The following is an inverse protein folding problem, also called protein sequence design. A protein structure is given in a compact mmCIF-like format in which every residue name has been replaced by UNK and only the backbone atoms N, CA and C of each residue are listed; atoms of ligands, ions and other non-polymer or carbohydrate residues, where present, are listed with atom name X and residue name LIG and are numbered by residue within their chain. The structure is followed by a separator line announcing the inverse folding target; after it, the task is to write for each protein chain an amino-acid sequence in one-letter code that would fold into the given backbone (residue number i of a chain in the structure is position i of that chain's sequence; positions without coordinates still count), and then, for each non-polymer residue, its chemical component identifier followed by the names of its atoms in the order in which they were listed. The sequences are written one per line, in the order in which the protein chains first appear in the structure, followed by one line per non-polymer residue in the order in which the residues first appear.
data_IF_025686475040
#
_entry.id   IF_025686475040
#
_cell.length_a   1.000
_cell.length_b   1.000
_cell.length_c   1.000
_cell.angle_alpha   90.00
_cell.angle_beta   90.00
_cell.angle_gamma   90.00
#
_symmetry.space_group_name_H-M   'P 1'
#
loop_
_entity.id
_entity.type
_entity.pdbx_description
1 polymer ?
#
# COMPACT_ATOMS: atom_id res chain seq x y z
N UNK A 1 9.45 -15.49 2.06
CA UNK A 1 8.97 -16.53 0.89
C UNK A 1 7.08 -16.70 1.00
N UNK A 2 7.29 -18.09 1.52
CA UNK A 2 5.95 -18.80 1.45
C UNK A 2 4.84 -17.96 1.91
N UNK A 3 5.00 -16.92 2.67
CA UNK A 3 3.61 -16.31 3.43
C UNK A 3 3.44 -15.34 2.05
N UNK A 4 3.96 -15.00 1.27
CA UNK A 4 3.87 -13.76 0.05
C UNK A 4 3.23 -14.60 -0.77
N UNK A 5 3.80 -16.05 -1.32
CA UNK A 5 3.33 -16.51 -2.70
C UNK A 5 1.76 -17.12 -1.93
N UNK A 6 1.34 -17.52 -0.11
CA UNK A 6 -0.12 -17.82 0.16
C UNK A 6 -0.85 -16.44 0.36
N UNK A 7 -0.28 -15.65 0.63
CA UNK A 7 -1.11 -14.27 0.46
C UNK A 7 -1.63 -13.82 -0.78
N UNK A 8 -0.93 -13.73 -1.58
CA UNK A 8 -1.00 -13.84 -3.06
C UNK A 8 -1.71 -14.96 -3.50
N UNK A 9 -1.53 -16.38 -3.43
CA UNK A 9 -2.78 -17.26 -4.04
C UNK A 9 -4.25 -17.28 -3.17
N UNK A 10 -4.37 -16.82 -1.98
CA UNK A 10 -5.32 -16.77 -1.19
C UNK A 10 -6.30 -15.07 -1.91
N UNK A 11 -5.76 -14.58 -2.34
CA UNK A 11 -6.47 -13.40 -2.91
C UNK A 11 -6.61 -12.90 -4.15
N UNK A 12 -5.59 -13.99 -5.40
CA UNK A 12 -6.33 -14.27 -6.25
C UNK A 12 -7.47 -15.29 -6.39
N UNK A 13 -7.25 -15.48 -5.84
CA UNK A 13 -9.00 -17.07 -5.25
C UNK A 13 -10.26 -16.19 -5.02
N UNK A 14 -9.85 -15.25 -4.02
CA UNK A 14 -10.76 -14.23 -3.57
C UNK A 14 -10.95 -13.53 -5.10
N UNK A 15 -12.56 -14.16 -5.54
CA UNK A 15 -13.33 -13.50 -6.29
C UNK A 15 -13.67 -11.81 -5.41
N UNK A 16 -13.02 -11.14 -5.65
CA UNK A 16 -12.69 -9.70 -5.78
C UNK A 16 -13.82 -9.18 -6.74
N UNK A 17 -15.62 -9.21 -6.83
CA UNK A 17 -16.57 -8.93 -7.73
C UNK A 17 -16.17 -7.27 -8.33
N UNK A 18 -14.91 -7.24 -8.52
CA UNK A 18 -14.35 -5.92 -9.30
C UNK A 18 -14.20 -6.27 -10.66
N UNK A 19 -14.30 -5.59 -12.17
CA UNK A 19 -13.89 -5.91 -12.93
C UNK A 19 -12.69 -5.30 -13.33
N UNK A 20 -11.40 -6.60 -13.97
CA UNK A 20 -10.09 -6.39 -14.16
C UNK A 20 -10.37 -5.19 -15.19
N UNK A 21 -11.10 -4.71 -15.93
CA UNK A 21 -10.95 -3.03 -16.83
C UNK A 21 -11.30 -2.41 -15.37
N UNK A 22 -12.18 -1.84 -14.59
CA UNK A 22 -11.64 -0.82 -13.20
C UNK A 22 -10.58 -1.32 -12.53
N UNK A 23 -9.63 -1.90 -11.92
CA UNK A 23 -8.42 -2.29 -11.75
C UNK A 23 -7.58 -1.76 -12.82
N UNK A 24 -7.50 -1.97 -13.60
CA UNK A 24 -6.52 -1.63 -14.97
C UNK A 24 -6.68 0.19 -15.18
N UNK A 25 -7.80 0.58 -14.96
CA UNK A 25 -8.28 1.94 -15.07
C UNK A 25 -7.75 2.87 -13.69
N UNK A 26 -7.59 2.24 -12.91
CA UNK A 26 -7.32 2.67 -11.12
C UNK A 26 -5.79 2.64 -10.98
N UNK A 27 -5.21 1.49 -11.74
CA UNK A 27 -3.60 1.21 -11.85
C UNK A 27 -3.16 2.26 -12.72
N UNK A 28 -4.11 2.89 -13.74
CA UNK A 28 -3.25 3.78 -14.82
C UNK A 28 -3.36 5.16 -14.15
N UNK A 29 -4.37 5.53 -14.01
CA UNK A 29 -4.52 6.48 -13.02
C UNK A 29 -3.32 7.05 -11.84
N UNK A 30 -3.07 6.01 -10.87
CA UNK A 30 -1.82 6.01 -10.17
C UNK A 30 -0.95 6.38 -11.42
N UNK A 31 -0.46 5.73 -11.85
CA UNK A 31 1.00 5.49 -12.70
C UNK A 31 1.31 7.03 -13.59
N UNK A 32 0.01 7.41 -14.35
CA UNK A 32 0.14 8.58 -15.18
C UNK A 32 -0.55 9.95 -14.89
N UNK A 33 -1.32 10.30 -13.71
CA UNK A 33 -1.90 11.29 -13.52
C UNK A 33 -2.11 11.25 -11.85
N UNK A 34 -1.24 10.20 -10.88
CA UNK A 34 -0.76 11.06 -9.89
C UNK A 34 -2.05 10.20 -8.89
N UNK A 35 -2.98 9.63 -9.11
CA UNK A 35 -4.64 9.40 -8.62
C UNK A 35 -4.53 8.47 -7.54
N UNK A 36 -3.70 8.73 -6.18
CA UNK A 36 -3.29 7.65 -5.46
C UNK A 36 -4.48 7.69 -4.31
N UNK A 37 -5.26 8.61 -4.21
CA UNK A 37 -6.25 8.69 -3.51
C UNK A 37 -7.42 7.72 -3.67
N UNK A 38 -7.44 7.57 -4.77
CA UNK A 38 -8.72 6.49 -5.68
C UNK A 38 -8.41 4.86 -5.69
N UNK A 39 -7.06 5.16 -5.63
CA UNK A 39 -6.37 3.71 -5.79
C UNK A 39 -6.44 3.25 -4.58
N UNK A 40 -5.92 3.61 -2.99
CA UNK A 40 -6.13 3.43 -1.86
C UNK A 40 -6.91 3.39 -1.63
N UNK A 41 -8.12 3.84 -1.74
CA UNK A 41 -9.47 4.08 -1.41
C UNK A 41 -10.32 2.72 -1.81
N UNK A 42 -9.96 2.57 -3.47
CA UNK A 42 -10.04 0.80 -3.84
C UNK A 42 -9.40 0.03 -2.93
N UNK A 43 -8.08 0.09 -2.68
CA UNK A 43 -7.59 -0.69 -2.07
C UNK A 43 -8.68 -1.34 -0.44
N UNK A 44 -9.20 -0.02 0.64
CA UNK A 44 -9.85 -0.15 1.78
C UNK A 44 -11.42 -0.99 1.17
N UNK A 45 -11.81 -0.43 0.18
CA UNK A 45 -13.17 -0.94 0.18
C UNK A 45 -12.81 -2.35 -0.14
N UNK A 46 -12.30 -2.96 -0.78
CA UNK A 46 -11.99 -4.34 -1.19
C UNK A 46 -11.75 -4.83 0.40
N UNK A 47 -10.49 -4.51 1.51
CA UNK A 47 -10.56 -5.00 2.30
C UNK A 47 -11.22 -5.01 3.20
N UNK A 48 -12.59 -4.03 3.24
CA UNK A 48 -13.81 -3.94 4.01
C UNK A 48 -14.44 -5.43 3.78
N UNK A 49 -14.96 -5.02 2.49
CA UNK A 49 -15.79 -6.31 1.89
C UNK A 49 -15.65 -7.48 2.05
N UNK A 50 -14.27 -7.58 1.97
CA UNK A 50 -13.44 -9.34 2.03
C UNK A 50 -13.40 -9.58 3.85
N UNK A 51 -13.09 -8.97 4.53
CA UNK A 51 -13.31 -8.97 5.84
C UNK A 51 -14.88 -8.90 6.68
N UNK A 52 -15.72 -8.57 5.58
CA UNK A 52 -17.36 -8.86 6.41
C UNK A 52 -18.07 -9.91 6.23
N UNK A 53 -17.09 -10.39 4.95
CA UNK A 53 -18.02 -12.02 4.84
C UNK A 53 -17.34 -13.57 4.96
N UNK A 54 -16.33 -12.94 6.05
CA UNK A 54 -15.59 -13.99 7.01
C UNK A 54 -15.95 -13.32 8.19
N UNK A 55 -15.96 -14.61 9.00
CA UNK A 55 -15.49 -14.75 10.85
C UNK A 55 -14.42 -14.43 11.33
N UNK A 56 -13.97 -12.93 11.64
CA UNK A 56 -12.56 -12.90 12.29
C UNK A 56 -12.13 -11.27 12.73
N UNK A 57 -11.52 -11.45 14.07
CA UNK A 57 -10.41 -10.52 14.44
C UNK A 57 -9.55 -10.95 13.39
N UNK A 58 -9.29 -9.43 12.76
CA UNK A 58 -8.19 -9.79 11.37
C UNK A 58 -7.17 -8.42 12.16
N UNK A 59 -5.87 -8.71 12.13
CA UNK A 59 -5.03 -7.96 12.93
C UNK A 59 -3.83 -6.97 11.52
N UNK A 60 -2.82 -6.58 11.79
CA UNK A 60 -1.74 -5.60 11.46
C UNK A 60 -1.38 -6.40 9.97
N UNK A 61 -0.86 -7.24 9.87
CA UNK A 61 -0.12 -8.61 8.99
C UNK A 61 -1.28 -8.93 7.92
N UNK A 62 -2.86 -8.72 8.35
CA UNK A 62 -3.53 -8.81 7.61
C UNK A 62 -4.05 -7.72 6.47
N UNK A 63 -4.17 -6.52 6.86
CA UNK A 63 -4.14 -5.37 6.51
C UNK A 63 -2.92 -4.75 5.86
N UNK A 64 -1.90 -4.95 6.42
CA UNK A 64 -0.63 -4.77 5.16
C UNK A 64 -0.60 -5.85 4.49
N UNK A 65 -0.58 -7.45 4.69
CA UNK A 65 -0.38 -8.50 3.04
C UNK A 65 -1.54 -8.15 2.27
N UNK A 66 -2.93 -7.44 2.91
CA UNK A 66 -3.83 -7.63 1.90
C UNK A 66 -3.36 -6.24 1.10
N UNK A 67 -3.13 -5.29 1.44
CA UNK A 67 -2.32 -3.88 0.95
C UNK A 67 -1.53 -4.08 -0.22
N UNK A 68 -0.21 -4.66 0.12
CA UNK A 68 0.73 -5.50 -0.39
C UNK A 68 0.68 -6.11 -1.63
N UNK A 69 -0.33 -7.27 -1.13
CA UNK A 69 -0.94 -8.53 -2.23
C UNK A 69 -1.59 -7.24 -3.36
N UNK A 70 -2.51 -6.19 -3.46
CA UNK A 70 -3.19 -5.41 -4.02
C UNK A 70 -2.28 -4.28 -4.65
N UNK A 71 -1.23 -4.12 -4.35
CA UNK A 71 -0.02 -3.07 -5.65
C UNK A 71 0.76 -4.46 -5.90
N UNK A 72 0.97 -5.57 -5.49
CA UNK A 72 1.82 -6.06 -6.53
C UNK A 72 0.79 -6.86 -7.53
N UNK A 73 -0.57 -6.41 -7.65
CA UNK A 73 -1.25 -6.49 -9.22
C UNK A 73 -0.91 -5.69 -9.96
N UNK A 74 -0.48 -4.35 -9.54
CA UNK A 74 -0.40 -2.74 -10.28
C UNK A 74 0.95 -3.46 -11.22
N UNK A 75 0.50 -3.38 -12.53
CA UNK A 75 1.90 -3.78 -13.64
C UNK A 75 2.86 -2.79 -13.75
N UNK A 76 2.44 -1.54 -13.29
CA UNK A 76 3.38 -0.18 -13.32
C UNK A 76 3.90 -0.44 -12.68
N UNK A 77 4.22 -1.45 -11.66
CA UNK A 77 5.54 -1.20 -10.28
C UNK A 77 5.86 -2.52 -9.85
N UNK A 78 7.35 -1.95 -9.39
CA UNK A 78 7.45 -3.65 -8.52
C UNK A 78 7.20 -3.22 -7.43
N UNK A 79 6.94 -3.51 -6.34
CA UNK A 79 6.71 -3.46 -4.87
C UNK A 79 7.57 -3.97 -4.38
N UNK A 80 8.85 -3.06 -3.77
CA UNK A 80 9.87 -3.29 -3.02
C UNK A 80 9.29 -2.83 -1.31
N UNK A 81 9.27 -4.49 -0.44
CA UNK A 81 8.62 -4.16 0.62
C UNK A 81 10.12 -4.43 1.31
N UNK A 82 10.67 -3.85 2.39
CA UNK A 82 11.75 -3.71 3.54
C UNK A 82 11.27 -4.89 4.33
N UNK A 83 12.00 -6.38 4.55
CA UNK A 83 11.78 -7.50 5.63
C UNK A 83 12.53 -7.27 6.53
N UNK A 84 13.72 -6.13 6.67
CA UNK A 84 15.14 -6.42 7.00
C UNK A 84 15.49 -5.52 8.04
N UNK A 85 14.75 -4.94 8.32
CA UNK A 85 14.36 -4.02 9.92
C UNK A 85 13.94 -4.77 11.24
N UNK A 86 14.32 -5.08 12.19
CA UNK A 86 13.95 -5.97 13.29
C UNK A 86 12.77 -5.01 13.85
N UNK A 87 12.10 -4.64 13.37
CA UNK A 87 10.54 -3.33 13.68
C UNK A 87 9.73 -3.77 13.33
N UNK A 88 9.11 -4.01 12.12
CA UNK A 88 7.88 -4.88 12.04
C UNK A 88 7.25 -4.79 10.16
N UNK A 89 5.99 -4.50 9.64
CA UNK A 89 6.04 -4.82 8.59
C UNK A 89 6.11 -3.64 7.63
N UNK A 90 7.02 -3.10 6.94
CA UNK A 90 6.88 -3.05 5.42
C UNK A 90 6.42 -1.90 5.22
N UNK A 91 7.65 -0.53 4.77
CA UNK A 91 7.51 0.70 3.83
C UNK A 91 7.32 -0.13 2.70
N UNK A 92 5.94 0.26 1.88
CA UNK A 92 6.11 -0.23 0.72
C UNK A 92 6.85 0.85 -0.43
N UNK A 93 7.53 0.40 -1.25
CA UNK A 93 7.92 1.02 -2.35
C UNK A 93 7.43 0.77 -3.45
N UNK A 94 6.57 1.44 -4.83
CA UNK A 94 6.08 1.18 -5.71
C UNK A 94 7.42 1.90 -6.73
N UNK A 95 8.25 0.68 -7.48
CA UNK A 95 9.47 1.10 -7.56
C UNK A 95 8.70 1.07 -8.79
N UNK A 96 9.38 1.93 -9.94
CA UNK A 96 8.43 2.28 -11.01
C UNK A 96 9.35 1.15 -12.45
N UNK A 97 8.35 0.77 -13.03
CA UNK A 97 8.98 -0.30 -13.77
C UNK A 97 9.31 0.82 -15.53
N UNK A 98 10.40 1.52 -15.11
CA UNK A 98 10.75 2.50 -15.98
C UNK A 98 11.36 2.23 -18.09
N UNK A 99 11.71 0.49 -17.54
CA UNK A 99 12.59 -0.16 -18.64
C UNK A 99 11.06 -0.48 -19.37
N UNK A 100 9.56 -0.74 -18.83
CA UNK A 100 9.04 -0.97 -20.24
C UNK A 100 7.86 -0.07 -20.08
N UNK A 101 7.72 1.34 -19.29
CA UNK A 101 6.87 2.18 -19.38
C UNK A 101 7.64 3.38 -18.86
N UNK A 102 8.30 3.98 -19.93
CA UNK A 102 9.31 5.08 -20.23
C UNK A 102 8.38 6.42 -19.80
N UNK A 103 7.52 6.34 -20.19
CA UNK A 103 6.88 7.32 -19.96
C UNK A 103 5.65 7.59 -18.82
N UNK A 104 5.92 6.68 -18.08
CA UNK A 104 4.84 6.73 -16.57
C UNK A 104 5.36 7.86 -15.50
N UNK A 105 4.88 8.64 -15.22
CA UNK A 105 5.32 10.19 -14.21
C UNK A 105 5.20 9.48 -12.72
N UNK A 106 4.79 8.68 -11.73
CA UNK A 106 4.79 8.98 -10.76
C UNK A 106 5.23 7.99 -10.03
N UNK A 107 5.80 7.60 -8.53
CA UNK A 107 5.89 6.92 -7.83
C UNK A 107 5.88 6.54 -6.30
N UNK A 108 5.79 5.69 -5.67
CA UNK A 108 5.24 5.80 -4.77
C UNK A 108 6.01 5.02 -3.14
N UNK A 109 6.18 5.54 -2.16
CA UNK A 109 6.71 4.92 -0.85
C UNK A 109 4.89 5.09 0.03
N UNK A 110 5.09 4.09 0.19
CA UNK A 110 2.98 3.79 1.44
C UNK A 110 3.76 3.76 2.29
N UNK A 111 3.82 4.10 3.22
CA UNK A 111 3.82 3.42 4.98
C UNK A 111 2.46 3.38 5.57
N UNK A 112 2.20 1.99 5.80
CA UNK A 112 1.48 1.41 6.46
C UNK A 112 1.78 1.82 7.98
N UNK A 113 0.47 2.07 8.92
CA UNK A 113 0.41 1.65 9.79
C UNK A 113 -0.61 1.01 10.55
N UNK A 114 -1.23 0.26 11.83
CA UNK A 114 -2.13 0.04 11.95
C UNK A 114 -2.47 0.00 13.60
N UNK A 115 -3.62 0.66 13.86
CA UNK A 115 -4.19 0.45 15.18
C UNK A 115 -5.22 -0.44 15.67
N UNK A 116 -5.40 -1.04 17.00
CA UNK A 116 -6.78 -1.88 16.69
C UNK A 116 -7.87 -1.30 17.15
N UNK A 117 -8.86 -1.31 17.13
CA UNK A 117 -10.21 -1.01 17.72
C UNK A 117 -10.69 -0.40 18.76
N UNK A 118 -9.89 -0.82 19.75
CA UNK A 118 -10.51 -0.56 21.24
C UNK A 118 -8.93 0.42 21.15
N UNK A 119 -8.09 1.20 20.61
CA UNK A 119 -7.01 1.45 20.68
C UNK A 119 -7.53 3.24 20.67
N UNK A 120 -6.67 4.19 21.47
CA UNK A 120 -7.73 5.66 21.68
C UNK A 120 -7.40 6.03 19.92
N UNK A 121 -8.34 6.94 19.86
CA UNK A 121 -8.10 8.16 18.70
C UNK A 121 -6.26 8.76 18.83
N UNK A 122 -6.14 8.78 19.81
CA UNK A 122 -4.44 9.73 20.03
C UNK A 122 -3.54 8.48 19.08
N UNK A 123 -3.59 7.25 19.45
CA UNK A 123 -2.95 6.40 18.65
C UNK A 123 -3.00 6.31 17.82
N UNK A 124 -3.92 6.68 16.72
CA UNK A 124 -3.73 6.77 15.19
C UNK A 124 -3.00 8.31 15.01
N UNK A 125 -3.18 9.42 15.57
CA UNK A 125 -2.50 10.26 15.33
C UNK A 125 -0.89 9.90 15.37
N UNK A 126 -0.42 9.44 16.95
CA UNK A 126 1.18 9.22 17.23
C UNK A 126 1.42 7.76 15.87
N UNK A 127 0.60 7.04 15.32
CA UNK A 127 1.07 6.49 14.01
C UNK A 127 1.39 6.71 12.94
N UNK A 128 0.64 8.21 12.73
CA UNK A 128 0.27 8.83 11.80
C UNK A 128 1.80 9.55 11.42
N UNK A 129 1.70 10.54 12.83
CA UNK A 129 3.34 11.04 13.06
C UNK A 129 4.62 9.99 13.33
N UNK A 130 4.42 8.91 12.96
CA UNK A 130 5.51 7.82 13.19
C UNK A 130 5.85 7.28 11.29
N UNK A 131 4.85 7.12 11.04
CA UNK A 131 4.50 7.34 9.72
C UNK A 131 5.27 8.01 8.77
N UNK A 132 4.87 9.04 9.20
CA UNK A 132 5.63 10.59 8.49
C UNK A 132 6.81 10.73 8.50
N UNK A 133 7.52 10.42 9.54
CA UNK A 133 9.05 10.68 9.89
C UNK A 133 9.50 9.10 9.35
N UNK A 134 9.02 8.18 8.99
CA UNK A 134 9.32 6.95 8.06
C UNK A 134 9.60 6.97 6.31
N UNK A 135 8.29 7.83 6.39
CA UNK A 135 8.43 8.08 4.92
C UNK A 135 9.07 9.10 4.28
N UNK A 136 9.79 9.90 5.14
CA UNK A 136 10.82 11.06 4.36
C UNK A 136 11.84 10.34 4.71
N UNK A 137 12.53 9.45 6.14
CA UNK A 137 13.66 8.94 6.39
C UNK A 137 13.52 7.80 5.01
N UNK A 138 12.91 7.36 4.52
CA UNK A 138 13.30 6.36 3.11
C UNK A 138 13.38 6.78 2.10
N UNK A 139 12.65 7.44 1.80
CA UNK A 139 12.59 8.98 0.86
C UNK A 139 14.13 9.61 0.60
N UNK A 140 14.46 9.39 1.70
CA UNK A 140 16.17 10.28 0.92
C UNK A 140 17.37 8.95 1.21
N UNK A 141 16.89 7.85 0.88
CA UNK A 141 17.77 6.81 1.01
C UNK A 141 18.41 7.00 -0.27
N UNK A 142 19.36 6.32 -0.61
CA UNK A 142 20.49 6.12 -1.99
C UNK A 142 19.66 5.22 -2.69
N UNK A 143 18.79 4.29 -2.38
CA UNK A 143 18.08 3.16 -2.91
C UNK A 143 16.65 3.55 -3.57
N UNK A 144 15.78 4.84 -2.73
CA UNK A 144 14.87 5.46 -3.71
C UNK A 144 15.38 6.57 -4.47
N UNK A 145 16.47 7.12 -4.08
CA UNK A 145 16.71 7.87 -5.21
C UNK A 145 17.15 7.77 -6.67
N UNK A 146 17.85 6.83 -6.43
CA UNK A 146 18.16 5.39 -7.58
C UNK A 146 17.09 4.93 -8.75
N UNK A 147 16.07 4.73 -7.57
CA UNK A 147 14.99 4.17 -8.43
C UNK A 147 14.28 4.53 -8.93
N UNK A 148 13.47 6.11 -8.52
CA UNK A 148 12.71 6.78 -8.81
C UNK A 148 12.85 7.34 -9.79
N UNK A 149 13.90 7.30 -11.06
CA UNK A 149 14.09 7.54 -12.37
C UNK A 149 13.45 9.20 -12.68
N UNK A 150 12.68 9.21 -13.79
CA UNK A 150 11.82 10.30 -14.34
C UNK A 150 10.64 10.98 -13.32
N UNK A 151 10.52 9.92 -12.51
CA UNK A 151 9.04 10.05 -11.99
C UNK A 151 9.09 10.91 -11.23
N UNK A 152 8.26 11.52 -10.69
CA UNK A 152 7.24 12.53 -9.63
C UNK A 152 7.33 11.59 -7.89
N UNK A 153 8.39 11.48 -6.91
CA UNK A 153 8.06 10.37 -5.68
C UNK A 153 6.84 11.19 -4.74
N UNK A 154 5.99 10.28 -4.75
CA UNK A 154 5.20 10.85 -3.99
C UNK A 154 4.94 9.78 -2.47
N UNK A 155 5.31 10.08 -0.95
CA UNK A 155 4.73 9.75 -0.04
C UNK A 155 3.64 9.71 0.85
N UNK A 156 2.41 8.15 0.48
CA UNK A 156 1.67 8.13 1.07
C UNK A 156 1.71 7.47 2.30
N UNK A 157 0.56 8.42 3.58
CA UNK A 157 0.99 7.38 4.90
C UNK A 157 -0.67 7.26 4.63
N UNK A 158 -0.71 5.52 5.49
CA UNK A 158 -1.99 5.35 5.32
C UNK A 158 -1.79 4.46 6.81
N UNK A 159 -2.92 5.21 7.60
CA UNK A 159 -3.22 4.71 9.12
C UNK A 159 -4.68 4.00 9.16
N UNK A 160 -4.74 2.82 9.43
CA UNK A 160 -5.74 1.78 9.55
C UNK A 160 -6.15 1.72 10.87
N UNK A 161 -7.37 1.39 11.20
CA UNK A 161 -7.57 1.35 12.63
C UNK A 161 -9.29 0.14 12.37
N UNK A 162 -8.09 -0.84 13.09
CA UNK A 162 -9.18 -2.29 12.33
C UNK A 162 -9.14 -2.55 11.07
N UNK A 163 -10.35 -2.16 10.36
CA UNK A 163 -10.26 -1.91 8.49
C UNK A 163 -11.33 -1.06 8.50
N UNK A 164 -11.15 0.29 9.37
CA UNK A 164 -11.23 1.07 8.66
C UNK A 164 -9.66 1.91 8.15
N UNK A 165 -10.06 3.03 7.12
CA UNK A 165 -8.92 3.28 7.00
C UNK A 165 -9.18 5.20 7.33
N UNK A 166 -8.63 5.64 8.96
CA UNK A 166 -9.25 6.99 8.72
C UNK A 166 -8.16 7.91 8.52
N UNK A 167 -6.37 8.00 7.60
CA UNK A 167 -5.78 8.26 7.47
C UNK A 167 -5.53 7.89 6.01
N UNK A 168 -5.73 8.31 5.10
CA UNK A 168 -4.68 8.46 3.65
C UNK A 168 -4.24 9.53 3.40
N UNK A 169 -3.19 10.15 3.30
CA UNK A 169 -3.03 11.53 2.90
C UNK A 169 -1.46 11.34 2.28
N UNK A 170 -1.37 12.41 1.58
CA UNK A 170 0.10 12.79 0.91
C UNK A 170 1.06 13.44 1.82
N UNK A 171 2.42 13.50 2.25
CA UNK A 171 2.72 14.21 2.81
C UNK A 171 4.72 14.36 2.79
#
# INVERSE_FOLDING_TARGET
EQIYTYLLSTYNEAELNFSSYEKNELASALAYDGDWKAYFGYIADCLKHYTSQRDKQKGEFFVHGFTLAMTAQNRFYRPISEQDTQAGYVDIFLCPLLDIYSDMKHSYIVELKYAKYKDPESRVEELRQEAIAQANHYADTDTVKRAVGTTQLHKIVVVYKGMDMPICEEV
#
